data_IF_876534408492
#
_entry.id   IF_876534408492
#
_cell.length_a   1.000
_cell.length_b   1.000
_cell.length_c   1.000
_cell.angle_alpha   90.00
_cell.angle_beta   90.00
_cell.angle_gamma   90.00
#
_symmetry.space_group_name_H-M   'P 1'
#
loop_
_entity.id
_entity.type
_entity.pdbx_description
1 polymer ?
#
# COMPACT_ATOMS: atom_id res chain seq x y z
N UNK A 1 22.06 14.51 -9.30
CA UNK A 1 23.67 14.10 -8.77
C UNK A 1 23.17 12.78 -8.22
N UNK A 2 23.77 11.87 -8.71
CA UNK A 2 24.09 10.84 -8.40
C UNK A 2 25.64 10.24 -7.24
N UNK A 3 25.00 9.68 -6.21
CA UNK A 3 25.46 9.17 -5.66
C UNK A 3 26.44 7.67 -5.42
N UNK A 4 27.59 7.13 -5.36
CA UNK A 4 28.12 6.13 -5.56
C UNK A 4 28.21 5.27 -4.21
N UNK A 5 27.31 4.52 -4.21
CA UNK A 5 27.11 3.02 -3.09
C UNK A 5 27.83 1.62 -3.37
N UNK A 6 28.18 1.34 -2.49
CA UNK A 6 28.28 -0.11 -2.73
C UNK A 6 27.74 -1.32 -1.75
N UNK A 7 27.06 -2.08 -2.86
CA UNK A 7 26.01 -2.78 -2.13
C UNK A 7 26.02 -4.03 -2.52
N UNK A 8 26.05 -5.43 -1.22
CA UNK A 8 26.19 -6.40 -1.34
C UNK A 8 24.98 -6.98 -1.80
N UNK A 9 24.58 -8.17 -2.76
CA UNK A 9 23.55 -8.83 -3.54
C UNK A 9 24.69 -10.47 -3.26
N UNK A 10 22.64 -10.91 -2.34
CA UNK A 10 23.36 -12.49 -3.09
C UNK A 10 23.52 -13.01 -4.37
N UNK A 11 23.60 -14.18 -4.67
CA UNK A 11 23.79 -14.66 -5.90
C UNK A 11 22.56 -14.46 -6.83
N UNK A 12 21.37 -14.96 -5.85
CA UNK A 12 20.27 -14.91 -6.20
C UNK A 12 20.09 -13.67 -6.78
N UNK A 13 20.06 -12.48 -6.12
CA UNK A 13 19.36 -10.46 -6.71
C UNK A 13 20.37 -10.69 -7.86
N UNK A 14 21.45 -10.97 -7.76
CA UNK A 14 22.92 -10.54 -8.55
C UNK A 14 22.48 -11.08 -10.15
N UNK A 15 22.19 -12.15 -10.04
CA UNK A 15 21.52 -12.71 -11.52
C UNK A 15 20.50 -12.28 -12.00
N UNK A 16 19.42 -12.28 -11.10
CA UNK A 16 18.08 -11.95 -11.33
C UNK A 16 17.88 -10.38 -12.12
N UNK A 17 19.33 -9.21 -11.54
CA UNK A 17 19.54 -8.19 -12.13
C UNK A 17 20.01 -8.34 -13.24
N UNK A 18 21.18 -9.07 -13.30
CA UNK A 18 21.56 -9.04 -14.87
C UNK A 18 21.10 -10.20 -15.84
N UNK A 19 19.95 -10.81 -15.73
CA UNK A 19 19.02 -11.33 -16.35
C UNK A 19 17.73 -10.27 -17.37
N UNK A 20 17.76 -9.30 -16.11
CA UNK A 20 16.74 -8.16 -16.63
C UNK A 20 17.92 -7.15 -17.47
N UNK A 21 19.15 -7.00 -17.42
CA UNK A 21 19.88 -6.12 -18.31
C UNK A 21 19.98 -6.85 -19.14
N UNK A 22 20.36 -7.85 -19.23
CA UNK A 22 20.59 -8.68 -20.88
C UNK A 22 19.31 -8.52 -21.41
N UNK A 23 18.27 -8.90 -20.88
CA UNK A 23 16.85 -8.85 -21.65
C UNK A 23 16.35 -7.53 -21.86
N UNK A 24 17.14 -6.61 -22.17
CA UNK A 24 17.09 -4.95 -22.39
C UNK A 24 15.40 -4.25 -21.30
N UNK A 25 15.42 -4.76 -20.19
CA UNK A 25 14.70 -3.84 -19.48
C UNK A 25 15.20 -3.05 -18.63
N UNK A 26 16.63 -3.14 -18.22
CA UNK A 26 17.29 -1.64 -17.90
C UNK A 26 18.58 -2.14 -18.66
N UNK A 27 18.93 -0.80 -19.12
CA UNK A 27 19.99 -0.23 -19.49
C UNK A 27 21.12 -0.44 -18.88
N UNK A 28 21.32 -0.56 -17.32
CA UNK A 28 22.53 -1.04 -15.99
C UNK A 28 21.50 -1.66 -15.52
N UNK A 29 23.03 -1.95 -14.23
CA UNK A 29 22.27 -2.78 -13.26
C UNK A 29 21.89 -1.96 -12.17
N UNK A 30 22.43 -0.73 -12.34
CA UNK A 30 22.56 0.66 -11.62
C UNK A 30 21.08 1.37 -11.95
N UNK A 31 20.75 1.30 -12.70
CA UNK A 31 19.13 1.89 -13.14
C UNK A 31 18.02 0.97 -12.52
N UNK A 32 18.27 -0.60 -12.64
CA UNK A 32 17.51 -1.15 -12.36
C UNK A 32 17.46 -1.48 -10.43
N UNK A 33 18.58 -0.95 -9.88
CA UNK A 33 18.73 -0.90 -8.47
C UNK A 33 17.94 0.40 -8.32
N UNK A 34 18.14 2.08 -9.21
CA UNK A 34 17.43 2.72 -8.95
C UNK A 34 15.84 2.58 -8.86
N UNK A 35 15.43 1.61 -10.22
CA UNK A 35 14.06 1.63 -9.96
C UNK A 35 13.30 0.80 -8.93
N UNK A 36 13.61 -0.31 -8.30
CA UNK A 36 13.65 -0.58 -6.99
C UNK A 36 13.26 -0.01 -5.78
N UNK A 37 14.39 0.82 -5.88
CA UNK A 37 14.77 1.78 -4.81
C UNK A 37 13.11 3.15 -5.11
N UNK A 38 13.07 3.45 -6.19
CA UNK A 38 11.90 4.13 -6.13
C UNK A 38 10.51 3.73 -6.13
N UNK A 39 10.59 1.90 -5.98
CA UNK A 39 9.05 1.81 -5.48
C UNK A 39 8.45 1.05 -4.55
N UNK A 40 9.80 1.31 -3.63
CA UNK A 40 10.55 0.85 -2.39
C UNK A 40 9.76 2.56 -1.59
N UNK A 41 10.33 3.85 -2.41
CA UNK A 41 9.87 4.54 -1.94
C UNK A 41 8.63 4.82 -1.92
N UNK A 42 7.62 4.72 -2.91
CA UNK A 42 6.17 4.73 -3.33
C UNK A 42 5.33 4.12 -2.39
N UNK A 43 5.91 2.78 -1.90
CA UNK A 43 4.99 1.60 -1.37
C UNK A 43 5.61 2.28 0.32
N UNK A 44 6.62 2.62 0.62
CA UNK A 44 6.33 3.53 2.07
C UNK A 44 5.37 4.49 2.11
N UNK A 45 5.38 5.18 0.95
CA UNK A 45 4.29 7.01 0.99
C UNK A 45 2.99 6.47 1.62
N UNK A 46 2.80 5.53 0.72
CA UNK A 46 1.28 5.03 0.49
C UNK A 46 1.06 4.06 1.52
N UNK A 47 1.83 3.34 2.13
CA UNK A 47 1.87 2.89 3.46
C UNK A 47 1.75 3.86 4.95
N UNK A 48 2.38 5.33 4.66
CA UNK A 48 2.33 5.65 5.88
C UNK A 48 0.92 6.85 5.60
N UNK A 49 0.39 6.92 4.08
CA UNK A 49 -0.79 7.55 4.00
C UNK A 49 -1.81 6.69 4.50
N UNK A 50 -2.01 5.58 4.28
CA UNK A 50 -3.07 4.57 4.71
C UNK A 50 -2.96 4.62 5.90
N UNK A 51 -2.17 4.52 6.76
CA UNK A 51 -1.74 4.34 8.72
C UNK A 51 -2.08 5.75 9.12
N UNK A 52 -1.82 6.94 8.11
CA UNK A 52 -2.09 8.04 9.07
C UNK A 52 -3.83 8.21 8.98
N UNK A 53 -4.46 7.86 7.78
CA UNK A 53 -6.26 8.05 7.66
C UNK A 53 -6.76 6.84 8.61
N UNK A 54 -6.36 5.70 8.58
CA UNK A 54 -6.77 4.90 9.84
C UNK A 54 -6.71 5.50 11.11
N UNK A 55 -5.75 6.19 11.10
CA UNK A 55 -5.68 6.68 12.57
C UNK A 55 -6.53 7.98 12.83
N UNK A 56 -6.72 8.86 11.70
CA UNK A 56 -7.62 9.89 11.74
C UNK A 56 -8.96 9.13 12.09
N UNK A 57 -9.42 8.09 11.26
CA UNK A 57 -10.86 7.43 11.40
C UNK A 57 -11.04 7.00 13.15
N UNK A 58 -9.82 6.26 13.61
CA UNK A 58 -10.06 5.70 14.80
C UNK A 58 -10.19 7.22 16.00
N UNK A 59 -9.50 8.12 15.63
CA UNK A 59 -9.53 9.32 16.27
C UNK A 59 -10.97 9.90 16.44
N UNK A 60 -11.34 10.08 15.23
CA UNK A 60 -12.54 10.40 14.92
C UNK A 60 -14.35 9.94 15.61
N UNK A 61 -13.97 8.32 15.46
CA UNK A 61 -14.92 7.56 16.04
C UNK A 61 -14.90 7.11 17.20
N UNK A 62 -13.67 7.47 18.35
CA UNK A 62 -13.59 8.05 19.64
C UNK A 62 -13.76 9.41 20.41
N UNK A 63 -13.91 10.01 19.83
CA UNK A 63 -14.19 11.48 20.29
C UNK A 63 -16.04 11.44 19.71
N UNK A 64 -16.86 10.53 18.50
CA UNK A 64 -18.02 10.64 18.57
C UNK A 64 -18.53 10.55 19.89
N UNK A 65 -19.93 11.16 20.35
CA UNK A 65 -20.33 10.63 21.59
C UNK A 65 -21.27 9.49 21.34
N UNK A 66 -21.82 8.86 22.46
CA UNK A 66 -22.58 7.37 21.76
C UNK A 66 -23.96 7.89 21.68
N UNK A 67 -24.35 9.07 21.81
CA UNK A 67 -25.87 9.26 21.18
C UNK A 67 -26.06 9.54 19.56
N UNK A 68 -24.96 10.08 19.29
CA UNK A 68 -24.58 10.00 17.70
C UNK A 68 -24.34 8.60 16.96
N UNK A 69 -23.97 7.64 17.94
CA UNK A 69 -24.20 6.18 16.71
C UNK A 69 -25.52 5.74 16.41
N UNK A 70 -25.57 5.00 15.23
CA UNK A 70 -27.02 4.65 15.17
C UNK A 70 -27.19 3.46 15.22
N UNK A 71 -27.86 2.68 15.11
CA UNK A 71 -28.22 1.33 15.26
C UNK A 71 -28.48 0.87 13.67
N UNK A 72 -27.53 -0.23 13.50
CA UNK A 72 -26.94 -1.16 12.38
C UNK A 72 -27.97 -1.72 11.10
N UNK A 73 -29.21 -2.32 11.98
CA UNK A 73 -29.97 -2.84 10.99
C UNK A 73 -30.69 -1.87 10.71
N UNK A 74 -31.12 -0.66 11.55
CA UNK A 74 -31.37 0.78 10.65
C UNK A 74 -30.75 1.07 9.38
N UNK A 75 -29.59 1.47 9.84
CA UNK A 75 -28.56 2.08 8.92
C UNK A 75 -28.10 1.46 7.81
N UNK A 76 -28.40 -0.32 7.50
CA UNK A 76 -28.25 -0.83 6.67
C UNK A 76 -29.83 -1.29 6.01
N UNK A 77 -30.87 -1.30 6.80
CA UNK A 77 -31.93 -1.98 6.16
C UNK A 77 -32.65 -1.59 4.54
N UNK A 78 -31.95 -0.54 3.69
CA UNK A 78 -32.49 -0.24 2.55
C UNK A 78 -31.10 -0.31 1.62
N UNK A 79 -30.29 -1.02 2.33
CA UNK A 79 -29.61 -1.52 1.41
C UNK A 79 -29.44 -3.21 1.64
N UNK A 80 -29.59 -3.75 2.65
CA UNK A 80 -30.33 -5.61 2.80
C UNK A 80 -31.64 -5.36 2.34
N UNK A 81 -32.37 -4.83 1.73
CA UNK A 81 -33.63 -5.06 1.29
C UNK A 81 -33.06 -5.09 -0.40
N UNK A 82 -32.42 -4.30 -0.64
CA UNK A 82 -31.86 -4.07 -2.00
C UNK A 82 -31.15 -5.40 -2.19
N UNK A 83 -30.33 -6.31 -1.52
CA UNK A 83 -29.12 -6.94 -2.25
C UNK A 83 -30.13 -8.38 -1.91
N UNK A 84 -31.24 -8.08 -1.13
CA UNK A 84 -32.20 -9.58 -0.69
C UNK A 84 -31.33 -10.36 0.51
N UNK A 85 -30.88 -9.52 1.46
CA UNK A 85 -30.57 -9.95 2.65
C UNK A 85 -31.40 -9.96 3.72
N UNK A 86 -32.73 -9.72 3.79
CA UNK A 86 -33.35 -9.33 4.79
C UNK A 86 -33.77 -11.04 4.87
N UNK A 87 -33.62 -12.01 4.26
CA UNK A 87 -34.00 -13.30 4.34
C UNK A 87 -33.16 -14.43 4.58
N UNK A 88 -32.79 -14.59 6.01
CA UNK A 88 -32.79 -15.12 7.30
C UNK A 88 -33.02 -15.45 8.56
#
# INVERSE_FOLDING_TARGET
MTIKTTLSFTERHHRFLMEQVESGVFATASAGVAAAVEDMMRAEEERRLMLAAMADVIRERMATPLEEYVDADEAFAAISAELGLDDE
#
